data_IF_001445594201
#
_entry.id   IF_001445594201
#
_cell.length_a   1.000
_cell.length_b   1.000
_cell.length_c   1.000
_cell.angle_alpha   90.00
_cell.angle_beta   90.00
_cell.angle_gamma   90.00
#
_symmetry.space_group_name_H-M   'P 1'
#
loop_
_entity.id
_entity.type
_entity.pdbx_description
1 polymer ?
#
# COMPACT_ATOMS: atom_id res chain seq x y z
N UNK A 1 22.47 -4.76 -18.21
CA UNK A 1 22.40 -4.21 -17.38
C UNK A 1 23.17 -5.58 -16.94
N UNK A 2 24.83 -5.65 -16.51
CA UNK A 2 25.35 -6.62 -16.36
C UNK A 2 25.10 -7.54 -14.45
N UNK A 3 23.86 -7.11 -14.63
CA UNK A 3 23.32 -7.67 -13.04
C UNK A 3 24.00 -7.22 -11.71
N UNK A 4 24.77 -6.68 -11.80
CA UNK A 4 25.22 -5.90 -10.37
C UNK A 4 24.38 -4.80 -10.07
N UNK A 5 23.84 -5.11 -8.41
CA UNK A 5 22.50 -3.91 -7.70
C UNK A 5 23.58 -2.86 -7.55
N UNK A 6 23.12 -1.91 -7.05
CA UNK A 6 23.61 -0.75 -6.69
C UNK A 6 24.76 -1.15 -5.36
N UNK A 7 25.95 -0.27 -5.20
CA UNK A 7 26.58 0.11 -3.76
C UNK A 7 25.89 0.89 -2.74
N UNK A 8 25.63 0.36 -2.09
CA UNK A 8 24.62 1.29 -0.74
C UNK A 8 25.50 1.60 0.63
N UNK A 9 25.59 3.16 0.75
CA UNK A 9 26.58 3.49 2.12
C UNK A 9 25.70 4.49 2.19
N UNK A 10 25.97 4.30 3.90
CA UNK A 10 24.87 5.14 4.95
C UNK A 10 26.61 6.02 4.87
N UNK A 11 25.97 7.42 4.88
CA UNK A 11 27.04 8.67 4.85
C UNK A 11 26.83 9.34 6.33
N UNK A 12 25.26 9.17 6.92
CA UNK A 12 24.75 9.93 7.91
C UNK A 12 24.08 9.42 8.77
N UNK A 13 23.51 9.71 9.71
CA UNK A 13 21.97 9.67 10.33
C UNK A 13 20.21 9.93 9.43
N UNK A 14 20.67 10.78 7.98
CA UNK A 14 20.00 11.38 7.34
C UNK A 14 20.21 11.05 6.22
N UNK A 15 21.32 10.75 5.76
CA UNK A 15 21.88 10.82 4.45
C UNK A 15 22.03 9.37 3.75
N UNK A 16 21.63 8.57 2.99
CA UNK A 16 22.43 7.27 2.36
C UNK A 16 22.54 7.40 0.59
N UNK A 17 23.21 6.53 0.18
CA UNK A 17 24.20 7.11 -1.42
C UNK A 17 23.39 5.54 -2.09
N UNK A 18 23.04 5.77 -2.99
CA UNK A 18 23.10 4.52 -3.99
C UNK A 18 23.74 4.97 -5.54
N UNK A 19 24.80 4.12 -5.41
CA UNK A 19 25.87 4.37 -6.83
C UNK A 19 25.95 2.93 -7.73
N UNK A 20 26.18 3.01 -8.60
CA UNK A 20 25.84 2.32 -9.86
C UNK A 20 27.39 2.56 -10.96
N UNK A 21 28.01 1.55 -11.26
CA UNK A 21 28.76 1.15 -12.16
C UNK A 21 28.88 1.91 -13.22
N UNK A 22 27.81 2.23 -13.94
CA UNK A 22 27.16 2.55 -15.07
C UNK A 22 25.63 3.55 -14.64
N UNK A 23 25.53 4.32 -15.30
CA UNK A 23 24.00 4.92 -15.54
C UNK A 23 22.97 4.33 -15.28
N UNK A 24 21.98 4.37 -14.63
CA UNK A 24 20.43 3.81 -14.30
C UNK A 24 19.63 5.03 -14.96
N UNK A 25 19.03 5.12 -16.04
CA UNK A 25 18.19 6.28 -15.81
C UNK A 25 16.55 5.61 -15.56
N UNK A 26 16.74 4.27 -15.32
CA UNK A 26 14.77 3.74 -14.39
C UNK A 26 15.01 3.93 -12.88
N UNK A 27 16.04 4.27 -12.26
CA UNK A 27 16.26 4.36 -11.06
C UNK A 27 14.89 5.45 -10.22
N UNK A 28 14.82 6.46 -11.13
CA UNK A 28 14.64 7.70 -10.62
C UNK A 28 12.49 6.98 -10.94
N UNK A 29 12.59 6.84 -12.35
CA UNK A 29 10.89 6.28 -12.67
C UNK A 29 10.81 5.52 -12.13
N UNK A 30 11.61 4.41 -11.42
CA UNK A 30 10.81 2.84 -10.99
C UNK A 30 10.96 3.90 -9.01
N UNK A 31 10.96 5.02 -8.85
CA UNK A 31 10.35 5.37 -7.55
C UNK A 31 9.73 5.85 -7.44
N UNK A 32 9.24 6.46 -8.71
CA UNK A 32 7.74 7.16 -8.79
C UNK A 32 6.84 6.18 -9.64
N UNK A 33 7.01 5.49 -9.52
CA UNK A 33 6.18 4.31 -10.67
C UNK A 33 4.80 4.26 -9.46
N UNK A 34 3.38 3.60 -9.99
CA UNK A 34 2.40 3.33 -9.29
C UNK A 34 2.32 2.16 -7.89
N UNK A 35 3.57 1.44 -8.17
CA UNK A 35 4.26 0.36 -7.67
C UNK A 35 5.37 0.71 -7.44
N UNK A 36 5.63 1.79 -5.92
CA UNK A 36 6.77 2.37 -6.10
C UNK A 36 8.06 1.09 -5.70
N UNK A 37 9.00 1.42 -5.77
CA UNK A 37 10.38 0.82 -5.20
C UNK A 37 10.72 1.38 -3.73
N UNK A 38 9.90 0.60 -3.20
CA UNK A 38 10.60 0.79 -1.54
C UNK A 38 11.84 0.72 -0.87
N UNK A 39 13.01 1.80 -0.62
CA UNK A 39 14.11 2.03 -0.41
C UNK A 39 14.13 2.38 0.85
N UNK A 40 13.19 1.65 1.90
CA UNK A 40 12.94 2.18 3.04
C UNK A 40 12.19 1.27 4.06
N UNK A 41 12.31 0.85 5.26
CA UNK A 41 11.47 -0.35 5.82
C UNK A 41 11.36 0.22 7.45
N UNK A 42 10.21 -0.02 7.93
CA UNK A 42 10.37 0.19 9.37
C UNK A 42 11.15 -0.52 10.31
N UNK A 43 12.64 -0.43 10.34
CA UNK A 43 13.59 -1.13 11.30
C UNK A 43 12.74 -1.33 12.60
N UNK A 44 12.43 -0.49 12.55
CA UNK A 44 12.16 -0.72 14.76
C UNK A 44 10.79 -1.31 14.69
N UNK A 45 10.30 -2.07 13.46
CA UNK A 45 8.87 -2.93 14.13
C UNK A 45 10.01 -4.40 13.42
N UNK A 46 10.21 -4.39 11.94
CA UNK A 46 10.81 -5.65 11.63
C UNK A 46 11.84 -6.34 12.26
N UNK A 47 13.07 -5.60 13.08
CA UNK A 47 14.09 -6.32 13.69
C UNK A 47 13.49 -7.33 14.50
N UNK A 48 11.98 -7.09 14.75
CA UNK A 48 11.69 -8.17 15.70
C UNK A 48 11.63 -9.60 15.20
N UNK A 49 11.51 -9.68 14.05
CA UNK A 49 10.95 -10.68 13.15
C UNK A 49 12.52 -11.15 12.48
N UNK A 50 13.52 -10.54 12.46
CA UNK A 50 14.73 -10.75 11.22
C UNK A 50 15.89 -11.79 12.43
N UNK A 51 16.00 -12.65 11.42
CA UNK A 51 17.21 -13.80 12.02
C UNK A 51 18.80 -13.10 12.65
N UNK A 52 18.69 -12.22 11.67
CA UNK A 52 20.25 -11.35 12.13
C UNK A 52 20.01 -10.78 14.20
N UNK A 53 18.52 -10.31 14.76
CA UNK A 53 18.58 -9.27 15.39
C UNK A 53 18.30 -10.47 16.43
N UNK A 54 17.39 -11.31 16.48
CA UNK A 54 16.64 -12.13 17.15
C UNK A 54 17.14 -13.74 17.38
N UNK A 55 18.18 -14.06 16.35
CA UNK A 55 18.66 -15.24 16.20
C UNK A 55 17.78 -16.62 15.27
N UNK A 56 18.05 -17.43 14.93
CA UNK A 56 18.00 -17.76 13.78
C UNK A 56 16.52 -18.99 14.31
N UNK A 57 16.98 -19.64 15.21
CA UNK A 57 16.27 -20.80 16.23
C UNK A 57 14.90 -19.80 16.53
N UNK A 58 14.42 -18.69 17.14
CA UNK A 58 13.32 -17.53 17.63
C UNK A 58 12.78 -17.46 16.28
N UNK A 59 13.76 -16.75 15.43
CA UNK A 59 12.95 -16.10 13.99
C UNK A 59 11.79 -17.68 13.20
N UNK A 60 12.58 -18.79 13.35
CA UNK A 60 11.82 -19.53 12.91
C UNK A 60 10.82 -20.10 13.59
N UNK A 61 11.13 -20.11 15.01
CA UNK A 61 9.83 -20.61 15.87
C UNK A 61 8.42 -19.77 15.92
N UNK A 62 8.86 -18.27 15.77
CA UNK A 62 7.86 -17.17 15.37
C UNK A 62 7.24 -17.49 13.94
N UNK A 63 7.90 -17.50 13.35
CA UNK A 63 7.31 -17.96 11.75
C UNK A 63 6.57 -19.57 11.51
N UNK A 64 7.02 -20.71 12.32
CA UNK A 64 6.20 -21.62 12.51
C UNK A 64 4.84 -21.18 13.03
N UNK A 65 4.60 -21.11 13.98
CA UNK A 65 3.62 -20.37 14.82
C UNK A 65 2.86 -19.39 13.95
N UNK A 66 3.10 -19.11 13.14
CA UNK A 66 2.65 -17.31 12.32
C UNK A 66 1.87 -18.60 10.85
N UNK A 67 2.31 -20.08 10.98
CA UNK A 67 2.08 -20.58 10.04
C UNK A 67 2.60 -20.42 8.38
N UNK A 68 3.80 -20.01 8.71
CA UNK A 68 5.03 -19.80 7.65
C UNK A 68 6.22 -20.73 7.22
N UNK A 69 6.93 -20.84 6.65
CA UNK A 69 7.39 -22.10 6.49
C UNK A 69 8.68 -21.62 7.03
N UNK A 70 9.36 -20.58 6.95
CA UNK A 70 10.74 -19.39 7.58
C UNK A 70 10.45 -18.53 7.97
N UNK A 71 11.29 -18.17 8.53
CA UNK A 71 11.32 -16.26 9.16
C UNK A 71 11.90 -15.44 7.62
N UNK A 72 11.96 -15.95 6.77
CA UNK A 72 12.57 -15.12 5.64
C UNK A 72 11.17 -15.16 4.49
N UNK A 73 10.36 -15.76 4.92
CA UNK A 73 8.94 -15.68 3.84
C UNK A 73 8.07 -14.78 5.05
N UNK A 74 7.93 -15.23 6.60
CA UNK A 74 7.30 -14.48 7.61
C UNK A 74 7.82 -13.27 7.22
N UNK A 75 9.12 -13.02 7.51
CA UNK A 75 9.47 -11.79 7.12
C UNK A 75 9.05 -10.89 5.90
N UNK A 76 9.14 -10.96 4.45
CA UNK A 76 8.79 -10.84 3.89
C UNK A 76 7.05 -10.64 3.55
N UNK A 77 6.15 -11.33 4.34
CA UNK A 77 4.87 -11.30 4.05
C UNK A 77 4.63 -10.12 5.43
N UNK A 78 5.37 -10.08 6.72
CA UNK A 78 5.17 -8.93 7.19
C UNK A 78 5.63 -7.43 6.85
N UNK A 79 6.28 -7.49 5.67
CA UNK A 79 7.12 -6.42 4.92
C UNK A 79 6.01 -5.71 3.89
N UNK A 80 4.79 -6.27 3.54
CA UNK A 80 4.21 -6.30 2.33
C UNK A 80 3.51 -5.12 2.89
N UNK A 81 3.11 -3.57 2.14
CA UNK A 81 2.90 -2.62 2.56
C UNK A 81 1.51 -2.28 1.71
N UNK A 82 1.57 -2.99 0.66
CA UNK A 82 0.19 -3.59 -0.09
C UNK A 82 -1.37 -4.42 0.00
N UNK A 83 -0.79 -5.36 1.38
CA UNK A 83 -1.45 -6.19 1.94
C UNK A 83 -2.08 -5.23 3.17
N UNK A 84 -3.85 -5.88 3.66
CA UNK A 84 -4.25 -5.60 4.57
C UNK A 84 -4.22 -6.83 5.84
N UNK A 85 -3.46 -8.07 5.45
CA UNK A 85 -3.35 -8.89 6.80
C UNK A 85 -2.03 -8.73 7.40
N UNK A 86 -1.05 -7.37 7.94
CA UNK A 86 -0.75 -7.15 8.88
C UNK A 86 -1.10 -5.30 9.37
N UNK A 87 -1.82 -5.14 10.04
CA UNK A 87 -2.70 -3.76 9.98
C UNK A 87 -1.35 -3.28 11.31
N UNK A 88 -0.16 -4.33 12.00
CA UNK A 88 0.45 -3.11 12.98
C UNK A 88 1.88 -2.56 11.94
N UNK A 89 1.96 -3.08 10.70
CA UNK A 89 3.12 -2.49 10.33
C UNK A 89 2.79 -1.18 9.88
N UNK A 90 4.19 -0.21 10.53
CA UNK A 90 4.21 1.22 10.63
C UNK A 90 4.22 1.33 8.83
N UNK A 91 3.47 2.61 8.32
CA UNK A 91 3.20 3.10 7.15
C UNK A 91 3.62 4.37 6.83
N UNK A 92 3.98 5.26 5.87
CA UNK A 92 4.47 6.33 5.45
C UNK A 92 3.29 6.80 4.58
N UNK A 93 1.91 5.87 4.46
CA UNK A 93 1.25 5.98 3.50
C UNK A 93 0.02 7.07 4.42
N UNK A 94 -0.92 7.86 3.76
CA UNK A 94 -1.47 8.93 4.23
C UNK A 94 -3.01 8.35 4.80
N UNK A 95 -3.52 7.16 4.86
CA UNK A 95 -4.60 5.93 5.35
C UNK A 95 -3.64 4.71 6.17
N UNK A 96 -4.38 4.46 7.67
CA UNK A 96 -4.00 3.38 8.22
C UNK A 96 -4.97 2.15 8.17
N UNK A 97 -4.37 1.22 7.85
CA UNK A 97 -5.43 -0.25 7.53
C UNK A 97 -5.79 -0.32 8.98
N UNK A 98 -6.93 -0.38 9.76
CA UNK A 98 -7.13 -0.79 11.30
C UNK A 98 -7.93 -2.31 11.32
N UNK A 99 -8.37 -2.47 10.01
CA UNK A 99 -8.75 -4.26 10.24
C UNK A 99 -8.32 -5.51 9.58
N UNK A 100 -7.94 -5.95 10.77
CA UNK A 100 -7.40 -7.49 10.69
C UNK A 100 -8.17 -8.36 9.46
N UNK A 101 -7.66 -9.12 8.70
CA UNK A 101 -8.43 -10.66 8.48
C UNK A 101 -8.62 -11.44 9.39
N UNK A 102 -9.81 -12.50 8.60
CA UNK A 102 -10.34 -12.22 7.67
C UNK A 102 -11.57 -10.93 7.57
N UNK A 103 -11.58 -10.46 6.25
CA UNK A 103 -13.08 -9.32 6.13
C UNK A 103 -13.04 -8.93 4.89
N UNK A 104 -14.29 -8.84 4.41
CA UNK A 104 -14.83 -8.22 2.99
C UNK A 104 -14.69 -6.55 3.20
N UNK A 105 -14.56 -5.89 4.83
CA UNK A 105 -14.68 -4.81 4.91
C UNK A 105 -13.69 -3.94 5.52
N UNK A 106 -12.76 -3.07 4.77
CA UNK A 106 -11.37 -2.88 5.79
C UNK A 106 -11.95 -0.84 5.79
N UNK A 107 -11.72 -0.73 7.15
CA UNK A 107 -11.62 0.74 7.54
C UNK A 107 -10.17 1.06 7.57
N UNK A 108 -9.91 1.93 7.15
CA UNK A 108 -8.34 2.74 7.08
C UNK A 108 -8.85 3.87 7.85
N UNK A 109 -8.49 4.53 8.45
CA UNK A 109 -7.90 5.54 9.43
C UNK A 109 -6.99 6.38 8.82
N UNK A 110 -6.91 8.18 9.06
CA UNK A 110 -6.53 8.83 8.98
C UNK A 110 -4.94 8.59 9.61
N UNK A 111 -3.39 8.82 8.79
CA UNK A 111 -2.52 8.99 9.98
C UNK A 111 -1.65 10.10 9.98
N UNK A 112 -2.03 10.27 11.29
CA UNK A 112 -1.45 11.29 12.23
C UNK A 112 0.08 11.67 11.91
N UNK A 113 0.88 10.98 11.47
CA UNK A 113 2.14 11.27 11.29
C UNK A 113 2.47 11.62 9.70
N UNK A 114 1.35 11.75 8.49
CA UNK A 114 1.28 11.52 7.28
C UNK A 114 2.17 12.94 7.05
N UNK A 115 3.04 12.55 5.98
CA UNK A 115 3.88 13.88 6.17
C UNK A 115 4.03 14.89 5.06
N UNK A 116 2.76 14.69 4.50
CA UNK A 116 2.63 15.84 3.18
C UNK A 116 1.40 17.19 4.29
N UNK A 117 1.81 18.09 3.84
CA UNK A 117 1.06 19.68 4.14
C UNK A 117 0.49 19.98 2.27
N UNK A 118 -0.56 20.70 2.67
CA UNK A 118 -1.30 21.60 1.80
C UNK A 118 -0.74 23.08 1.97
N UNK A 119 -0.35 23.63 0.60
CA UNK A 119 -0.29 25.19 0.70
C UNK A 119 -0.12 26.18 1.71
N UNK A 120 -1.31 25.49 2.66
CA UNK A 120 -1.36 26.42 3.99
C UNK A 120 -1.41 26.13 5.25
N UNK A 121 -0.65 24.74 4.73
CA UNK A 121 0.58 23.66 5.93
C UNK A 121 -0.41 23.31 6.45
N UNK A 122 -1.82 23.02 6.35
CA UNK A 122 -2.91 21.94 6.25
C UNK A 122 -2.10 20.39 6.62
N UNK A 123 -2.29 19.53 7.63
CA UNK A 123 -1.42 18.47 7.34
C UNK A 123 -2.78 17.25 6.19
N UNK A 124 -2.15 16.97 5.58
CA UNK A 124 -3.15 15.68 4.60
C UNK A 124 -3.25 14.54 5.47
N UNK A 125 -4.09 13.77 4.80
CA UNK A 125 -4.98 13.88 3.97
C UNK A 125 -6.42 14.64 4.74
N UNK A 126 -7.28 14.84 4.30
CA UNK A 126 -8.54 15.92 4.97
C UNK A 126 -9.41 14.81 5.30
N UNK A 127 -9.53 13.49 4.30
CA UNK A 127 -10.35 12.65 4.76
C UNK A 127 -10.11 11.97 5.84
N UNK A 128 -11.06 11.77 6.81
CA UNK A 128 -10.55 10.86 8.34
C UNK A 128 -10.07 9.37 8.20
N UNK A 129 -11.50 9.07 7.29
CA UNK A 129 -11.96 7.93 6.88
C UNK A 129 -11.79 7.12 5.32
N UNK A 130 -11.24 6.44 5.09
CA UNK A 130 -11.71 5.22 3.86
C UNK A 130 -12.27 4.01 4.11
N UNK A 131 -12.94 3.27 4.00
CA UNK A 131 -13.97 2.26 3.58
C UNK A 131 -14.00 1.65 2.46
N UNK A 132 -13.46 -0.01 2.37
CA UNK A 132 -13.15 -0.47 1.22
C UNK A 132 -13.72 -1.63 1.56
N UNK A 133 -14.60 -1.75 0.76
CA UNK A 133 -15.58 -2.98 0.37
C UNK A 133 -14.68 -3.89 -0.93
N UNK A 134 -14.78 -5.26 -0.20
CA UNK A 134 -14.07 -6.05 -1.40
C UNK A 134 -15.38 -6.92 -1.82
N UNK A 135 -15.70 -7.23 -2.91
CA UNK A 135 -16.63 -8.21 -3.81
C UNK A 135 -16.45 -8.32 -4.87
N UNK A 136 -17.14 -9.54 -5.65
CA UNK A 136 -16.59 -10.34 -6.42
C UNK A 136 -16.47 -8.96 -8.12
N UNK A 137 -16.15 -9.06 -8.81
CA UNK A 137 -15.74 -8.08 -10.14
C UNK A 137 -17.07 -7.94 -10.66
N UNK A 138 -17.82 -8.96 -11.23
CA UNK A 138 -18.94 -8.28 -11.48
C UNK A 138 -19.95 -7.67 -10.89
N UNK A 139 -20.60 -7.79 -9.82
CA UNK A 139 -21.20 -7.41 -8.83
C UNK A 139 -20.83 -5.38 -8.76
N UNK A 140 -19.51 -4.76 -8.82
CA UNK A 140 -18.91 -3.63 -9.11
C UNK A 140 -19.94 -2.68 -9.81
N UNK A 141 -20.16 -2.98 -11.07
CA UNK A 141 -20.77 -1.61 -11.79
C UNK A 141 -22.25 -1.57 -11.35
N UNK A 142 -22.61 -2.74 -10.38
CA UNK A 142 -24.17 -3.12 -10.00
C UNK A 142 -24.63 -1.76 -8.53
N UNK A 143 -23.48 -2.20 -7.84
CA UNK A 143 -23.13 -1.65 -6.43
C UNK A 143 -22.79 -0.06 -6.54
N UNK A 144 -21.36 -0.20 -7.62
CA UNK A 144 -21.65 1.62 -7.95
C UNK A 144 -22.89 2.46 -8.38
N UNK A 145 -23.62 1.71 -9.13
CA UNK A 145 -24.93 2.53 -9.80
C UNK A 145 -25.82 2.53 -8.68
N UNK A 146 -25.53 1.83 -7.86
CA UNK A 146 -26.73 2.01 -6.30
C UNK A 146 -26.27 3.42 -5.57
N UNK A 147 -24.89 3.31 -5.65
CA UNK A 147 -24.70 4.37 -4.82
C UNK A 147 -23.98 3.94 -3.36
N UNK A 148 -23.12 2.66 -3.75
CA UNK A 148 -22.65 2.25 -2.32
C UNK A 148 -20.81 2.59 -2.16
N UNK A 149 -20.58 3.46 -3.23
CA UNK A 149 -19.56 3.75 -2.71
C UNK A 149 -19.20 5.26 -3.89
N UNK A 150 -18.27 6.34 -2.81
CA UNK A 150 -18.06 7.15 -3.03
C UNK A 150 -16.96 7.74 -4.28
N UNK A 151 -16.21 6.85 -4.94
CA UNK A 151 -15.36 6.52 -5.73
C UNK A 151 -15.36 5.15 -5.95
N UNK A 152 -14.90 4.86 -7.21
CA UNK A 152 -14.83 3.79 -7.98
C UNK A 152 -14.18 4.09 -9.38
N UNK A 153 -12.80 3.78 -9.81
CA UNK A 153 -12.03 3.65 -10.68
C UNK A 153 -11.53 2.54 -11.52
N UNK A 154 -11.69 1.14 -10.58
CA UNK A 154 -10.90 -0.08 -11.15
C UNK A 154 -12.63 -1.13 -11.51
N UNK A 155 -12.91 -2.16 -12.65
CA UNK A 155 -12.96 -3.16 -12.55
C UNK A 155 -14.73 -2.25 -13.77
N UNK A 156 -14.61 -1.13 -13.91
CA UNK A 156 -15.71 -0.36 -14.47
C UNK A 156 -15.34 -0.72 -16.08
N UNK A 157 -16.52 -1.30 -17.16
CA UNK A 157 -16.09 -1.19 -18.53
C UNK A 157 -16.92 -0.39 -19.17
N UNK A 158 -16.21 0.27 -20.24
CA UNK A 158 -17.24 0.90 -21.04
C UNK A 158 -18.64 0.33 -21.62
N UNK A 159 -18.29 -0.66 -21.69
CA UNK A 159 -19.63 -1.72 -21.44
C UNK A 159 -21.20 -1.13 -20.52
N UNK A 160 -20.22 -0.86 -19.36
CA UNK A 160 -21.51 -0.15 -17.79
C UNK A 160 -21.75 1.15 -17.92
N UNK A 161 -21.21 2.32 -18.81
CA UNK A 161 -21.37 3.47 -19.18
C UNK A 161 -22.49 3.68 -18.97
N UNK A 162 -23.53 3.33 -20.30
CA UNK A 162 -25.22 3.40 -20.47
C UNK A 162 -26.10 3.35 -18.64
N UNK A 163 -25.45 2.07 -18.05
CA UNK A 163 -26.38 2.09 -17.11
C UNK A 163 -26.16 2.58 -16.26
N UNK A 164 -24.63 3.13 -15.82
CA UNK A 164 -24.23 4.12 -15.02
C UNK A 164 -24.57 5.45 -14.94
N UNK A 165 -24.75 6.03 -16.42
CA UNK A 165 -25.41 7.26 -16.76
C UNK A 165 -26.64 7.39 -16.49
N UNK A 166 -27.12 6.35 -16.54
CA UNK A 166 -29.18 6.33 -16.62
C UNK A 166 -29.11 6.32 -14.92
N UNK A 167 -28.05 5.79 -14.18
CA UNK A 167 -28.72 6.10 -12.76
C UNK A 167 -27.87 7.09 -11.79
N UNK A 168 -26.81 7.83 -12.69
CA UNK A 168 -26.22 9.01 -12.27
C UNK A 168 -26.93 10.01 -11.49
N UNK A 169 -28.14 10.66 -12.22
CA UNK A 169 -28.70 11.73 -10.98
C UNK A 169 -29.39 11.37 -9.52
N UNK A 170 -29.75 10.12 -10.01
CA UNK A 170 -30.75 9.72 -8.98
C UNK A 170 -29.88 9.07 -7.61
N UNK A 171 -28.85 8.54 -7.76
CA UNK A 171 -27.99 8.25 -7.01
C UNK A 171 -26.60 8.90 -6.81
N UNK A 172 -27.04 10.85 -7.12
CA UNK A 172 -25.89 11.66 -6.82
C UNK A 172 -24.39 11.07 -7.31
N UNK A 173 -24.06 10.63 -7.90
CA UNK A 173 -22.36 10.64 -8.21
C UNK A 173 -22.55 11.16 -9.72
N UNK A 174 -21.28 10.95 -10.58
CA UNK A 174 -21.32 11.36 -11.75
C UNK A 174 -19.91 10.29 -12.77
N UNK A 175 -20.44 10.08 -13.74
CA UNK A 175 -19.45 9.35 -14.73
C UNK A 175 -18.48 10.30 -15.13
N UNK A 176 -17.60 9.91 -15.14
CA UNK A 176 -16.19 10.66 -15.62
C UNK A 176 -15.60 9.54 -16.75
N UNK A 177 -15.17 10.05 -17.78
CA UNK A 177 -14.56 9.15 -18.54
C UNK A 177 -12.59 9.91 -18.65
N UNK A 178 -12.30 8.87 -18.37
CA UNK A 178 -10.47 9.18 -18.72
C UNK A 178 -10.15 9.00 -20.43
N UNK A 179 -9.45 9.74 -20.76
CA UNK A 179 -8.70 10.31 -21.69
C UNK A 179 -7.50 9.26 -22.10
#
# INVERSE_FOLDING_TARGET
MNGRGPTFEVIDEHTVRYSWDAPNPQFLPALAAPSPLFIYRPAHYLRKFHARYIGLAKANAQAVAAGSRNWAGYHQKLDEQYRFDNPDLPTLEPWINTTPLPSTRFMLVRNPYFHRVDPDGRQLPYIDRVIVNITEDKLIPAKSGGGDSDLQARYLRFDDYTFLKQVEARNHYRVLLWD
#
